data_IF_194782854990
#
_entry.id   IF_194782854990
#
_cell.length_a   1.000
_cell.length_b   1.000
_cell.length_c   1.000
_cell.angle_alpha   90.00
_cell.angle_beta   90.00
_cell.angle_gamma   90.00
#
_symmetry.space_group_name_H-M   'P 1'
#
loop_
_entity.id
_entity.type
_entity.pdbx_description
1 polymer ?
#
# COMPACT_ATOMS: atom_id res chain seq x y z
N UNK A 1 16.03 -57.78 -48.22
CA UNK A 1 14.97 -56.25 -48.16
C UNK A 1 15.05 -55.65 -46.86
N UNK A 2 15.67 -54.35 -46.46
CA UNK A 2 15.70 -54.43 -44.93
C UNK A 2 14.97 -53.10 -44.96
N UNK A 3 14.04 -52.82 -44.36
CA UNK A 3 13.15 -51.55 -44.22
C UNK A 3 13.85 -50.77 -43.16
N UNK A 4 14.74 -49.57 -42.97
CA UNK A 4 14.53 -49.12 -41.87
C UNK A 4 13.55 -47.66 -41.49
N UNK A 5 13.18 -48.44 -40.24
CA UNK A 5 12.53 -47.01 -39.78
C UNK A 5 13.18 -46.41 -39.14
N UNK A 6 12.83 -45.01 -39.89
CA UNK A 6 13.31 -43.52 -38.96
C UNK A 6 12.20 -43.00 -38.07
N UNK A 7 12.65 -42.90 -36.78
CA UNK A 7 11.87 -42.83 -35.48
C UNK A 7 12.26 -40.96 -35.10
N UNK A 8 11.54 -40.16 -35.60
CA UNK A 8 11.52 -38.69 -35.54
C UNK A 8 10.95 -38.31 -33.99
N UNK A 9 11.82 -38.23 -33.68
CA UNK A 9 11.52 -37.33 -31.98
C UNK A 9 11.10 -35.81 -32.33
N UNK A 10 10.18 -35.27 -32.19
CA UNK A 10 9.47 -33.55 -32.06
C UNK A 10 10.48 -33.20 -31.01
N UNK A 11 11.38 -32.33 -31.25
CA UNK A 11 11.46 -31.79 -30.12
C UNK A 11 10.72 -30.78 -29.74
N UNK A 12 9.93 -30.44 -28.55
CA UNK A 12 8.65 -29.22 -28.05
C UNK A 12 9.75 -28.03 -27.37
N UNK A 13 10.28 -27.13 -28.26
CA UNK A 13 11.22 -26.21 -27.97
C UNK A 13 10.17 -25.13 -26.75
N UNK A 14 9.43 -25.58 -25.46
CA UNK A 14 9.41 -24.81 -24.16
C UNK A 14 9.96 -23.22 -24.95
N UNK A 15 9.16 -22.62 -25.62
CA UNK A 15 9.53 -20.87 -25.28
C UNK A 15 8.75 -20.48 -24.02
N UNK A 16 10.12 -20.22 -23.39
CA UNK A 16 9.78 -19.42 -21.89
C UNK A 16 9.43 -18.23 -22.24
N UNK A 17 7.98 -17.67 -22.09
CA UNK A 17 7.40 -16.54 -22.24
C UNK A 17 8.04 -15.70 -20.89
N UNK A 18 9.38 -15.10 -21.14
CA UNK A 18 9.71 -13.89 -20.10
C UNK A 18 8.83 -12.70 -20.08
N UNK A 19 7.48 -12.82 -19.58
CA UNK A 19 6.69 -11.74 -19.35
C UNK A 19 7.19 -11.11 -18.14
N UNK A 20 7.77 -9.92 -18.92
CA UNK A 20 7.62 -8.21 -18.51
C UNK A 20 7.75 -8.61 -16.73
N UNK A 21 8.97 -8.58 -15.98
CA UNK A 21 9.28 -8.07 -14.72
C UNK A 21 9.97 -7.00 -15.42
N UNK A 22 9.36 -6.05 -15.92
CA UNK A 22 9.98 -4.49 -16.59
C UNK A 22 10.11 -3.78 -15.75
N UNK A 23 10.90 -2.80 -15.12
CA UNK A 23 10.61 -1.43 -14.59
C UNK A 23 10.86 -1.32 -13.41
N UNK A 24 10.13 -2.05 -12.23
CA UNK A 24 10.36 -2.18 -11.25
C UNK A 24 11.44 -2.84 -10.35
N UNK A 25 12.41 -4.07 -11.28
CA UNK A 25 13.65 -4.22 -10.64
C UNK A 25 14.80 -3.59 -10.82
N UNK A 26 14.85 -3.12 -11.90
CA UNK A 26 16.06 -2.21 -12.51
C UNK A 26 16.37 -0.87 -12.19
N UNK A 27 15.11 -0.50 -11.18
CA UNK A 27 15.47 0.99 -9.92
C UNK A 27 16.07 0.46 -8.58
N UNK A 28 15.80 -0.64 -8.50
CA UNK A 28 16.58 -0.66 -7.00
C UNK A 28 17.98 -1.76 -7.03
N UNK A 29 18.25 -1.26 -8.13
CA UNK A 29 19.75 -1.70 -8.74
C UNK A 29 21.07 -0.96 -8.54
N UNK A 30 20.62 0.09 -8.98
CA UNK A 30 21.75 1.25 -9.05
C UNK A 30 22.67 1.31 -7.77
N UNK A 31 24.05 1.25 -8.37
CA UNK A 31 24.81 1.45 -6.89
C UNK A 31 24.75 2.84 -5.92
N UNK A 32 24.02 3.71 -6.71
CA UNK A 32 24.10 5.18 -5.91
C UNK A 32 22.57 4.91 -4.90
N UNK A 33 21.94 4.51 -5.02
CA UNK A 33 20.40 3.98 -4.05
C UNK A 33 20.70 3.04 -3.00
N UNK A 34 21.43 1.82 -2.83
CA UNK A 34 21.72 1.24 -2.32
C UNK A 34 22.19 2.47 -0.68
N UNK A 35 23.50 3.41 -1.30
CA UNK A 35 24.49 4.06 -0.36
C UNK A 35 23.08 5.03 -0.01
N UNK A 36 22.48 6.07 -0.68
CA UNK A 36 21.51 6.39 -0.10
C UNK A 36 20.40 6.28 1.43
N UNK A 37 20.12 4.89 0.80
CA UNK A 37 18.78 4.07 1.76
C UNK A 37 19.77 3.72 2.91
N UNK A 38 21.11 3.71 3.12
CA UNK A 38 21.82 3.39 4.17
C UNK A 38 22.72 5.01 5.03
N UNK A 39 22.65 5.67 3.89
CA UNK A 39 22.93 7.30 4.35
C UNK A 39 21.82 8.35 4.91
N UNK A 40 20.73 7.57 5.07
CA UNK A 40 19.54 8.31 5.33
C UNK A 40 18.93 7.43 7.02
N UNK A 41 19.55 6.21 6.87
CA UNK A 41 19.26 5.16 8.08
C UNK A 41 18.80 5.87 9.45
N UNK A 42 19.56 7.07 9.67
CA UNK A 42 19.85 8.13 10.83
C UNK A 42 18.31 8.99 10.87
N UNK A 43 18.40 9.82 9.73
CA UNK A 43 17.14 10.30 9.96
C UNK A 43 16.10 9.35 9.87
N UNK A 44 15.66 8.46 9.17
CA UNK A 44 14.67 7.29 9.27
C UNK A 44 14.20 7.50 11.30
N UNK A 45 15.20 6.90 11.87
CA UNK A 45 15.24 6.61 13.56
C UNK A 45 14.85 7.75 13.73
N UNK A 46 15.20 9.41 13.57
CA UNK A 46 14.81 10.44 14.18
C UNK A 46 13.58 10.69 14.01
N UNK A 47 13.05 10.47 12.69
CA UNK A 47 11.25 10.77 12.78
C UNK A 47 10.48 9.64 13.10
N UNK A 48 10.86 8.51 13.09
CA UNK A 48 9.97 7.39 13.80
C UNK A 48 10.34 7.89 15.36
N UNK A 49 11.00 8.19 16.13
CA UNK A 49 11.69 8.37 17.68
C UNK A 49 10.25 9.70 17.39
N UNK A 50 10.10 10.74 16.87
CA UNK A 50 9.26 11.87 17.01
C UNK A 50 8.09 11.81 16.76
N UNK A 51 7.67 11.06 15.70
CA UNK A 51 6.08 10.55 15.43
C UNK A 51 5.87 9.56 16.78
N UNK A 52 6.83 8.86 17.22
CA UNK A 52 5.94 8.04 18.48
C UNK A 52 6.19 8.62 19.47
N UNK A 53 6.67 9.97 20.29
CA UNK A 53 7.01 11.21 21.08
C UNK A 53 5.11 12.00 21.16
N UNK A 54 5.00 12.28 19.88
CA UNK A 54 3.72 12.75 19.47
C UNK A 54 2.73 11.73 19.53
N UNK A 55 2.69 10.32 19.08
CA UNK A 55 1.46 9.90 19.74
C UNK A 55 1.30 9.14 21.18
N UNK A 56 2.72 9.28 21.71
CA UNK A 56 2.68 8.94 23.15
C UNK A 56 2.60 9.97 24.11
N UNK A 57 2.04 11.51 23.88
CA UNK A 57 1.79 12.34 23.76
C UNK A 57 -0.31 12.16 24.20
N UNK A 58 -0.19 11.81 22.69
CA UNK A 58 -1.75 11.78 22.31
C UNK A 58 -2.60 10.32 22.93
N UNK A 59 -1.80 10.14 23.70
CA UNK A 59 -2.07 8.19 23.86
C UNK A 59 -2.79 7.44 23.21
N UNK A 60 -2.25 7.02 21.52
CA UNK A 60 -1.98 6.47 20.88
C UNK A 60 -0.84 5.37 20.72
N UNK A 61 -1.34 4.11 20.10
CA UNK A 61 -0.57 3.05 20.15
C UNK A 61 1.32 3.84 19.49
N UNK A 62 2.06 3.34 20.01
CA UNK A 62 3.05 3.55 18.97
C UNK A 62 3.62 2.45 17.98
N UNK A 63 4.08 2.71 16.73
CA UNK A 63 4.42 2.58 15.63
C UNK A 63 5.69 1.83 15.63
N UNK A 64 6.13 0.50 15.34
CA UNK A 64 7.50 0.24 14.48
C UNK A 64 7.84 0.52 13.20
N UNK A 65 9.24 0.43 12.69
CA UNK A 65 9.23 0.79 11.71
C UNK A 65 8.81 -0.64 10.79
N UNK A 66 8.47 0.13 9.46
CA UNK A 66 8.16 -0.65 7.97
C UNK A 66 9.39 -0.82 7.19
N UNK A 67 9.83 -2.14 6.87
CA UNK A 67 11.13 -1.63 5.38
C UNK A 67 10.66 -1.51 4.19
N UNK A 68 9.45 -2.27 3.97
CA UNK A 68 9.23 -2.65 2.49
C UNK A 68 8.15 -1.42 2.66
N UNK A 69 7.55 -0.40 3.58
CA UNK A 69 7.00 0.60 3.36
C UNK A 69 7.84 1.94 3.27
N UNK A 70 9.16 1.70 3.90
CA UNK A 70 10.18 2.53 3.62
C UNK A 70 11.32 2.09 2.58
N UNK A 71 10.89 1.13 1.52
CA UNK A 71 11.53 0.98 0.47
C UNK A 71 10.34 1.66 -0.56
N UNK A 72 9.22 1.61 -0.58
CA UNK A 72 8.26 2.03 -1.41
C UNK A 72 8.17 3.56 -1.09
N UNK A 73 8.39 4.06 -0.17
CA UNK A 73 8.40 5.43 0.73
C UNK A 73 9.52 6.02 -0.31
N UNK A 74 10.45 5.35 -0.14
CA UNK A 74 11.95 6.47 -0.77
C UNK A 74 11.75 6.37 -2.08
N UNK A 75 11.24 4.66 -2.50
CA UNK A 75 11.25 5.15 -3.92
C UNK A 75 10.46 6.35 -4.70
N UNK A 76 9.16 5.98 -4.02
CA UNK A 76 8.15 7.59 -4.30
C UNK A 76 8.78 9.15 -3.92
N UNK A 77 9.58 9.20 -2.80
CA UNK A 77 10.28 10.25 -2.70
C UNK A 77 11.64 10.68 -3.58
N UNK A 78 12.27 9.64 -4.16
CA UNK A 78 13.33 9.74 -5.05
C UNK A 78 12.14 9.93 -6.56
N UNK A 79 11.03 9.42 -6.94
CA UNK A 79 10.18 10.20 -8.16
C UNK A 79 10.44 11.40 -8.31
N UNK A 80 9.68 11.98 -7.21
CA UNK A 80 9.43 12.98 -6.55
C UNK A 80 10.77 14.29 -6.95
N UNK A 81 11.89 14.04 -6.20
CA UNK A 81 12.92 14.91 -6.26
C UNK A 81 13.31 14.94 -7.64
N UNK A 82 13.73 14.14 -8.27
CA UNK A 82 14.43 13.52 -9.79
C UNK A 82 13.63 14.47 -10.59
N UNK A 83 12.12 14.32 -10.61
CA UNK A 83 10.73 15.26 -11.24
C UNK A 83 10.42 15.81 -11.27
N UNK A 84 10.52 17.10 -10.31
CA UNK A 84 10.17 18.09 -9.77
C UNK A 84 8.94 18.01 -9.10
N UNK A 85 8.28 17.27 -8.73
CA UNK A 85 7.13 17.78 -7.87
C UNK A 85 6.76 16.91 -6.74
N UNK A 86 5.70 17.47 -5.76
CA UNK A 86 5.06 16.98 -4.98
C UNK A 86 3.28 15.90 -5.12
N UNK A 87 3.56 14.78 -4.85
CA UNK A 87 1.94 14.16 -4.87
C UNK A 87 2.41 12.54 -4.33
N UNK A 88 0.77 12.57 -4.00
CA UNK A 88 0.55 11.43 -3.50
C UNK A 88 0.17 9.88 -4.45
N UNK A 89 0.22 11.04 -5.67
CA UNK A 89 -0.02 9.66 -7.48
C UNK A 89 1.27 9.55 -7.69
N UNK A 90 2.33 8.80 -8.55
CA UNK A 90 3.72 8.08 -8.69
C UNK A 90 3.09 9.12 -10.46
N UNK A 91 3.87 9.35 -11.26
CA UNK A 91 4.00 9.60 -12.74
C UNK A 91 3.05 8.28 -13.45
N UNK A 92 2.87 7.25 -12.93
CA UNK A 92 2.35 6.34 -13.69
C UNK A 92 0.86 6.24 -13.44
N UNK A 93 0.18 7.30 -12.53
CA UNK A 93 -0.52 7.47 -11.94
C UNK A 93 -1.26 6.64 -10.90
N UNK A 94 0.16 5.56 -10.37
CA UNK A 94 -0.22 4.81 -8.83
C UNK A 94 -0.55 5.80 -7.64
N UNK A 95 -1.26 5.60 -6.86
CA UNK A 95 -1.72 6.06 -5.27
C UNK A 95 -0.71 5.18 -4.82
N UNK A 96 -0.73 6.07 -3.48
CA UNK A 96 -0.17 4.97 -2.35
C UNK A 96 -0.20 3.53 -2.08
N UNK A 97 -1.39 3.06 -1.94
CA UNK A 97 -1.89 1.73 -1.32
C UNK A 97 -1.59 0.70 -2.91
N UNK A 98 -1.40 1.00 -4.48
CA UNK A 98 -1.24 0.86 -5.10
C UNK A 98 0.38 0.19 -4.94
N UNK A 99 1.31 1.35 -4.81
CA UNK A 99 2.59 1.47 -4.84
C UNK A 99 2.90 0.30 -3.73
N UNK A 100 2.54 0.43 -2.51
CA UNK A 100 2.63 -0.37 -1.65
C UNK A 100 1.79 -1.88 -1.77
N UNK A 101 1.02 -2.15 -2.05
CA UNK A 101 0.71 -3.78 -2.71
C UNK A 101 0.95 -4.25 -4.15
N UNK A 102 1.54 -3.03 -4.83
CA UNK A 102 2.39 -4.18 -5.56
C UNK A 102 3.57 -4.30 -5.43
N UNK A 103 4.45 -4.08 -4.55
CA UNK A 103 5.56 -4.21 -3.68
C UNK A 103 5.48 -5.40 -3.08
N UNK A 104 4.00 -5.98 -2.91
CA UNK A 104 4.19 -7.19 -2.19
C UNK A 104 3.13 -6.81 -0.70
N UNK A 105 2.92 -5.68 -0.65
CA UNK A 105 2.16 -5.22 0.93
C UNK A 105 0.72 -5.71 1.08
N UNK A 106 0.45 -6.17 2.09
CA UNK A 106 -0.99 -6.39 2.00
C UNK A 106 -1.87 -5.48 3.10
N UNK A 107 -1.05 -4.88 3.87
CA UNK A 107 -2.00 -3.60 5.05
C UNK A 107 -2.42 -2.89 4.73
N UNK A 108 -3.79 -1.90 5.13
CA UNK A 108 -4.22 -0.77 4.77
C UNK A 108 -2.94 0.13 5.03
N UNK A 109 -2.70 1.07 3.89
CA UNK A 109 -2.12 2.23 3.90
C UNK A 109 -2.46 3.96 3.97
N UNK A 110 -1.85 4.87 5.09
CA UNK A 110 -2.23 6.01 4.61
C UNK A 110 -0.78 6.65 4.46
N UNK A 111 -0.53 7.69 3.62
CA UNK A 111 0.82 8.55 3.19
C UNK A 111 0.42 10.33 3.83
N UNK A 112 1.48 10.44 4.24
CA UNK A 112 1.95 11.85 4.26
C UNK A 112 2.96 12.08 3.45
N UNK A 113 3.11 13.42 2.72
CA UNK A 113 4.11 13.84 1.61
C UNK A 113 4.65 15.09 2.02
N UNK A 114 5.67 15.44 1.90
CA UNK A 114 6.09 17.02 2.19
C UNK A 114 7.79 17.37 1.51
N UNK A 115 7.58 18.40 1.14
CA UNK A 115 8.92 19.11 0.49
C UNK A 115 9.14 20.56 0.70
N UNK A 116 10.50 20.46 0.94
CA UNK A 116 11.35 21.62 0.67
C UNK A 116 11.83 21.66 -0.84
N UNK A 117 12.51 22.97 -0.96
CA UNK A 117 13.17 23.04 -2.11
C UNK A 117 14.22 24.44 -1.45
N UNK A 118 15.74 24.16 -1.98
CA UNK A 118 16.45 24.83 -1.42
C UNK A 118 17.08 24.13 -0.16
N UNK A 119 17.08 23.07 -0.05
CA UNK A 119 18.03 21.76 1.18
C UNK A 119 19.46 21.86 0.26
N UNK A 120 20.65 22.04 1.41
CA UNK A 120 21.41 21.76 1.33
C UNK A 120 22.10 19.69 1.66
N UNK A 121 22.06 19.25 0.63
CA UNK A 121 22.15 17.92 0.92
C UNK A 121 23.12 17.00 1.57
N UNK A 122 24.45 17.87 1.33
CA UNK A 122 25.66 17.25 1.70
C UNK A 122 26.02 17.51 3.21
N UNK A 123 25.13 18.53 4.11
CA UNK A 123 25.22 18.25 5.68
C UNK A 123 23.88 17.36 6.00
N UNK A 124 24.45 16.69 7.17
CA UNK A 124 23.49 15.99 7.46
C UNK A 124 22.92 16.27 8.76
N UNK A 125 23.39 17.52 9.14
CA UNK A 125 22.73 18.28 10.75
C UNK A 125 21.45 19.23 9.97
N UNK A 126 21.82 19.96 8.68
CA UNK A 126 20.87 20.36 7.92
C UNK A 126 19.66 20.06 7.62
N UNK A 127 20.09 18.27 7.13
CA UNK A 127 19.22 17.45 6.83
C UNK A 127 18.08 16.75 7.80
N UNK A 128 18.90 16.66 9.07
CA UNK A 128 17.61 16.65 9.77
C UNK A 128 17.03 17.85 10.83
N UNK A 129 17.60 18.80 10.67
CA UNK A 129 16.65 19.51 10.82
C UNK A 129 15.44 20.07 9.44
N UNK A 130 15.68 19.76 8.53
CA UNK A 130 14.62 19.88 7.55
C UNK A 130 13.77 19.14 7.41
N UNK A 131 14.04 17.57 7.49
CA UNK A 131 13.23 16.64 7.81
C UNK A 131 12.23 16.86 8.80
N UNK A 132 13.02 17.24 10.04
CA UNK A 132 12.33 17.01 11.07
C UNK A 132 11.53 18.38 11.38
N UNK A 133 11.39 19.45 10.18
CA UNK A 133 10.38 20.30 10.05
C UNK A 133 9.66 20.46 9.39
N UNK A 134 9.95 19.48 8.41
CA UNK A 134 8.59 19.05 7.19
C UNK A 134 7.81 17.85 8.14
N UNK A 135 8.18 17.44 9.05
CA UNK A 135 7.38 16.07 9.93
C UNK A 135 6.59 17.29 10.73
N UNK A 136 7.02 17.93 11.51
CA UNK A 136 6.33 18.88 12.75
C UNK A 136 5.21 19.75 11.57
N UNK A 137 5.59 20.24 10.89
CA UNK A 137 4.53 21.16 9.96
C UNK A 137 3.32 20.46 9.75
N UNK A 138 3.52 19.21 9.21
CA UNK A 138 2.14 17.93 9.27
C UNK A 138 1.59 17.65 10.45
N UNK A 139 2.36 17.40 11.49
CA UNK A 139 1.62 17.10 12.96
C UNK A 139 0.93 18.48 13.33
N UNK A 140 1.60 19.64 13.19
CA UNK A 140 1.02 20.87 13.94
C UNK A 140 -0.36 21.28 12.82
N UNK A 141 -0.78 20.54 12.06
CA UNK A 141 -1.52 21.11 11.54
C UNK A 141 -2.92 21.14 12.51
N UNK A 142 -4.05 22.00 12.02
CA UNK A 142 -5.32 22.68 12.46
C UNK A 142 -6.27 22.25 12.16
N UNK A 143 -7.65 21.60 12.92
CA UNK A 143 -8.80 21.98 12.00
C UNK A 143 -9.18 23.01 11.73
N UNK A 144 -9.75 22.53 10.29
CA UNK A 144 -10.12 21.78 9.28
C UNK A 144 -9.06 20.98 8.45
N UNK A 145 -7.77 21.71 8.38
CA UNK A 145 -6.88 21.25 7.44
C UNK A 145 -5.83 20.19 8.05
N UNK A 146 -6.59 19.06 8.95
CA UNK A 146 -5.78 18.32 9.90
C UNK A 146 -5.15 17.07 9.52
N UNK A 147 -5.55 16.90 8.14
CA UNK A 147 -5.32 15.41 7.50
C UNK A 147 -4.25 15.00 7.75
N UNK A 148 -2.86 15.49 7.72
CA UNK A 148 -1.54 14.90 7.78
C UNK A 148 -1.67 14.48 9.33
N UNK A 149 -1.60 15.31 10.26
CA UNK A 149 -1.81 15.21 11.70
C UNK A 149 -2.71 13.82 11.79
N UNK A 150 -4.20 14.06 11.83
CA UNK A 150 -4.61 12.74 11.58
C UNK A 150 -4.03 11.19 11.41
N UNK A 151 -3.50 11.38 10.03
CA UNK A 151 -2.71 10.29 9.41
C UNK A 151 -2.11 10.28 10.75
N UNK A 152 -1.18 10.60 10.98
CA UNK A 152 0.00 10.63 12.03
C UNK A 152 -0.55 10.08 13.56
N UNK A 153 -1.51 10.38 14.29
CA UNK A 153 -2.31 10.02 15.19
C UNK A 153 -3.35 9.10 15.14
N UNK A 154 -3.40 8.46 13.75
CA UNK A 154 -4.69 7.06 13.53
C UNK A 154 -4.63 5.89 14.62
N UNK A 155 -5.31 5.46 15.72
CA UNK A 155 -4.70 4.67 16.22
C UNK A 155 -4.37 3.55 15.67
N UNK A 156 -5.26 2.72 14.89
CA UNK A 156 -5.33 1.84 13.76
C UNK A 156 -4.17 1.67 12.98
N UNK A 157 -3.22 2.83 12.74
CA UNK A 157 -1.79 2.15 12.69
C UNK A 157 -0.65 1.59 13.48
N UNK A 158 -0.20 0.70 12.99
CA UNK A 158 1.20 -0.15 14.00
C UNK A 158 2.36 -0.18 13.79
N UNK A 159 2.56 0.47 12.18
CA UNK A 159 3.62 0.38 11.82
C UNK A 159 3.97 1.75 10.59
N UNK A 160 5.09 1.89 10.38
CA UNK A 160 5.46 3.48 9.49
C UNK A 160 7.05 3.46 8.78
N UNK A 161 7.00 3.80 7.19
CA UNK A 161 8.00 3.54 6.50
C UNK A 161 8.23 5.30 5.88
N UNK A 162 9.58 5.64 6.24
CA UNK A 162 10.00 6.92 5.79
C UNK A 162 10.37 6.52 4.52
N UNK A 163 10.32 7.09 3.57
CA UNK A 163 11.43 7.81 2.76
C UNK A 163 11.65 8.75 2.27
N UNK A 164 12.80 9.26 2.17
CA UNK A 164 13.65 10.38 2.09
C UNK A 164 14.75 10.54 0.89
N UNK A 165 14.22 11.54 0.06
CA UNK A 165 15.53 11.88 -0.88
C UNK A 165 15.95 13.55 -1.47
N UNK A 166 16.60 12.86 -1.48
CA UNK A 166 17.45 14.60 -1.84
C UNK A 166 17.95 14.72 -3.33
N UNK A 167 17.28 15.79 -4.43
CA UNK A 167 18.13 15.60 -5.97
C UNK A 167 18.57 17.16 -5.73
N UNK A 168 19.73 17.44 -6.14
CA UNK A 168 20.03 18.65 -6.00
C UNK A 168 19.89 19.46 -4.38
N UNK A 169 19.06 20.38 -4.60
CA UNK A 169 18.11 21.15 -3.97
C UNK A 169 16.97 20.64 -3.34
N UNK A 170 16.39 19.72 -3.54
CA UNK A 170 14.95 19.25 -3.44
C UNK A 170 14.61 18.23 -2.54
N UNK A 171 14.57 18.47 -1.48
CA UNK A 171 14.06 17.62 -0.26
C UNK A 171 12.46 17.19 -0.28
N UNK A 172 12.92 15.66 -0.64
CA UNK A 172 10.96 14.67 -0.67
C UNK A 172 11.34 13.97 1.11
N UNK A 173 9.68 13.93 1.38
CA UNK A 173 9.81 12.83 2.50
C UNK A 173 8.47 12.87 2.25
N UNK A 174 8.04 11.34 2.62
CA UNK A 174 7.35 10.61 2.72
C UNK A 174 7.04 9.70 4.09
N UNK A 175 5.91 9.59 4.30
CA UNK A 175 5.61 9.31 5.81
C UNK A 175 4.40 7.99 5.37
N UNK A 176 4.20 6.61 5.10
CA UNK A 176 3.73 5.56 4.78
C UNK A 176 3.41 4.59 6.01
N UNK A 177 2.23 5.13 6.37
CA UNK A 177 1.46 4.55 7.35
C UNK A 177 0.62 3.04 7.38
N UNK A 178 0.46 2.02 8.33
CA UNK A 178 -0.07 0.69 8.07
C UNK A 178 -0.44 0.32 9.40
N UNK A 179 -1.76 -0.50 8.33
CA UNK A 179 -2.49 -1.22 9.56
C UNK A 179 -2.17 -2.55 9.44
N UNK A 180 -1.34 -3.47 10.44
CA UNK A 180 -0.95 -4.50 10.13
C UNK A 180 -2.06 -5.63 11.09
N UNK A 181 -3.21 -6.10 10.62
CA UNK A 181 -3.73 -6.68 11.39
C UNK A 181 -4.66 -8.14 10.90
N UNK A 182 -3.72 -8.13 9.38
CA UNK A 182 -4.36 -9.75 8.80
C UNK A 182 -3.13 -10.12 8.36
N UNK A 183 -3.00 -11.15 8.77
CA UNK A 183 -2.38 -12.71 7.98
C UNK A 183 -2.86 -12.43 6.21
N UNK A 184 -2.46 -12.48 5.17
CA UNK A 184 -3.05 -12.64 3.78
C UNK A 184 -2.51 -13.73 3.07
N UNK A 185 -3.40 -14.85 2.78
CA UNK A 185 -2.92 -15.73 2.36
C UNK A 185 -2.46 -15.00 0.64
N UNK A 186 -1.68 -16.27 -0.13
CA UNK A 186 -1.00 -15.43 -1.29
C UNK A 186 -2.23 -15.43 -2.34
N UNK A 187 -2.65 -13.98 -2.89
CA UNK A 187 -3.23 -13.47 -3.60
C UNK A 187 -2.73 -12.91 -4.76
N UNK A 188 -3.34 -13.69 -6.06
CA UNK A 188 -2.63 -13.05 -7.20
C UNK A 188 -2.44 -11.63 -7.78
N UNK A 189 -1.36 -10.92 -8.31
CA UNK A 189 -1.26 -9.58 -8.22
C UNK A 189 -1.90 -9.12 -9.97
N UNK A 190 -1.89 -10.32 -10.51
CA UNK A 190 -2.42 -9.90 -12.03
C UNK A 190 -3.72 -11.16 -12.04
N UNK A 191 -4.86 -10.66 -12.68
CA UNK A 191 -5.82 -11.62 -13.33
C UNK A 191 -6.51 -11.23 -14.54
N UNK A 192 -6.65 -12.22 -14.66
CA UNK A 192 -8.15 -12.08 -16.11
C UNK A 192 -9.35 -11.21 -15.59
N UNK A 193 -10.03 -10.16 -16.18
CA UNK A 193 -11.63 -9.60 -15.65
C UNK A 193 -12.43 -10.99 -15.92
N UNK A 194 -13.63 -10.44 -15.44
CA UNK A 194 -14.40 -11.66 -14.76
C UNK A 194 -13.71 -12.90 -14.24
N UNK A 195 -12.56 -13.32 -13.86
CA UNK A 195 -12.02 -13.88 -13.21
C UNK A 195 -12.27 -14.09 -11.95
N UNK A 196 -12.87 -15.17 -11.01
CA UNK A 196 -13.08 -15.68 -9.22
C UNK A 196 -11.41 -15.49 -8.73
N UNK A 197 -11.04 -14.50 -7.95
CA UNK A 197 -10.05 -14.88 -6.95
C UNK A 197 -10.29 -15.43 -6.09
N UNK A 198 -9.54 -16.22 -4.93
CA UNK A 198 -9.42 -16.17 -3.34
C UNK A 198 -9.30 -15.06 -2.81
N UNK A 199 -9.45 -14.75 -1.78
CA UNK A 199 -9.26 -13.49 -0.65
C UNK A 199 -9.31 -14.46 0.40
N UNK A 200 -8.20 -14.65 1.22
CA UNK A 200 -8.10 -15.41 2.66
C UNK A 200 -7.13 -14.44 3.09
N UNK A 201 -7.22 -14.67 4.71
CA UNK A 201 -6.22 -14.39 5.50
C UNK A 201 -6.57 -14.81 6.86
N UNK A 202 -5.88 -14.92 7.89
CA UNK A 202 -6.29 -14.63 9.92
C UNK A 202 -5.99 -13.10 10.20
N UNK A 203 -6.64 -12.79 11.05
CA UNK A 203 -6.82 -11.71 11.93
C UNK A 203 -5.86 -12.34 12.86
N UNK A 204 -4.88 -11.35 12.93
CA UNK A 204 -3.92 -11.70 14.11
C UNK A 204 -3.67 -11.43 15.23
N UNK A 205 -4.48 -10.20 15.64
CA UNK A 205 -5.75 -9.61 16.81
C UNK A 205 -6.65 -10.02 17.37
N UNK A 206 -6.49 -10.35 18.85
CA UNK A 206 -7.59 -11.56 19.05
C UNK A 206 -8.93 -10.40 19.45
N UNK A 207 -8.62 -9.19 19.73
CA UNK A 207 -9.58 -8.07 20.26
C UNK A 207 -10.70 -7.84 18.86
N UNK A 208 -10.21 -8.22 17.51
CA UNK A 208 -10.80 -7.77 16.49
C UNK A 208 -11.38 -9.35 15.77
N UNK A 209 -12.46 -8.55 15.02
CA UNK A 209 -13.41 -9.00 14.61
C UNK A 209 -13.85 -8.50 12.65
N UNK A 210 -13.87 -9.60 11.79
CA UNK A 210 -14.02 -9.21 10.52
C UNK A 210 -15.56 -8.40 10.61
N UNK A 211 -15.19 -6.90 10.30
CA UNK A 211 -16.92 -6.57 9.80
C UNK A 211 -17.30 -6.53 8.42
N UNK A 212 -16.54 -6.98 7.59
CA UNK A 212 -16.78 -6.94 5.94
C UNK A 212 -15.78 -6.94 5.10
N UNK A 213 -15.82 -7.55 3.71
CA UNK A 213 -15.02 -7.69 2.72
C UNK A 213 -15.48 -6.15 1.91
N UNK A 214 -14.60 -5.28 1.09
CA UNK A 214 -15.15 -4.66 0.38
C UNK A 214 -14.09 -4.56 -0.88
N UNK A 215 -14.56 -4.73 -2.18
CA UNK A 215 -14.45 -5.10 -3.59
C UNK A 215 -13.95 -3.90 -4.22
N UNK A 216 -13.10 -2.73 -4.43
CA UNK A 216 -12.64 -1.82 -5.07
C UNK A 216 -12.63 -1.70 -6.49
N UNK A 217 -13.20 -1.29 -7.42
CA UNK A 217 -12.50 -1.39 -8.84
C UNK A 217 -12.26 0.43 -9.56
N UNK A 218 -11.15 -0.27 -9.97
CA UNK A 218 -10.92 1.72 -10.95
C UNK A 218 -10.30 1.24 -12.02
N UNK A 219 -10.51 1.82 -13.44
CA UNK A 219 -9.92 1.94 -14.84
C UNK A 219 -8.23 1.95 -14.33
N UNK A 220 -7.54 0.99 -15.40
CA UNK A 220 -6.13 0.96 -15.15
C UNK A 220 -5.17 2.57 -14.87
N UNK A 221 -4.67 2.72 -13.92
CA UNK A 221 -4.17 4.36 -13.66
C UNK A 221 -3.52 4.58 -15.01
N UNK A 222 -3.39 5.91 -15.24
CA UNK A 222 -2.97 6.43 -16.35
C UNK A 222 -1.53 7.75 -16.06
N UNK A 223 -0.33 7.43 -17.03
CA UNK A 223 0.66 8.24 -16.71
C UNK A 223 0.11 9.98 -16.50
N UNK A 224 0.65 10.36 -15.55
CA UNK A 224 0.34 12.06 -15.31
C UNK A 224 1.44 13.52 -15.50
N UNK A 225 0.57 14.08 -15.81
CA UNK A 225 1.84 15.46 -16.33
C UNK A 225 2.23 15.88 -15.13
N UNK A 226 2.68 16.73 -15.13
CA UNK A 226 3.92 17.36 -13.91
C UNK A 226 2.97 18.34 -13.67
N UNK A 227 2.29 19.12 -14.45
CA UNK A 227 1.74 20.52 -14.08
C UNK A 227 -0.01 19.61 -13.27
N UNK A 228 -0.22 18.82 -13.36
CA UNK A 228 -1.89 17.63 -12.77
C UNK A 228 -0.77 17.45 -11.52
N UNK A 229 0.14 16.77 -11.47
CA UNK A 229 0.73 16.52 -10.12
C UNK A 229 0.82 17.41 -8.70
N UNK A 230 1.27 18.65 -9.49
CA UNK A 230 2.05 19.41 -8.47
C UNK A 230 0.84 20.45 -7.78
N UNK A 231 -0.60 19.75 -8.28
CA UNK A 231 -1.92 20.35 -8.01
C UNK A 231 -2.32 19.56 -6.41
N UNK A 232 -2.30 20.43 -5.50
CA UNK A 232 -2.92 19.57 -4.03
C UNK A 232 -3.94 18.89 -4.11
N UNK A 233 -3.57 17.68 -3.97
CA UNK A 233 -5.23 16.95 -4.00
C UNK A 233 -4.71 15.62 -2.68
N UNK A 234 -5.98 15.14 -1.93
CA UNK A 234 -6.12 14.21 -1.40
C UNK A 234 -6.38 13.05 -2.49
N UNK A 235 -6.23 11.34 -2.04
CA UNK A 235 -6.32 10.58 -2.66
C UNK A 235 -7.69 9.65 -1.73
N UNK A 236 -8.42 8.98 -1.57
CA UNK A 236 -9.20 7.79 -1.67
C UNK A 236 -9.55 6.80 -2.52
N UNK A 237 -9.93 5.62 -1.81
CA UNK A 237 -10.50 4.46 -2.52
C UNK A 237 -11.53 4.77 -3.31
N UNK A 238 -11.73 3.92 -4.20
CA UNK A 238 -12.63 4.25 -5.58
C UNK A 238 -14.77 4.52 -4.93
N UNK A 239 -15.48 5.56 -5.64
CA UNK A 239 -16.74 5.31 -4.53
C UNK A 239 -17.58 3.67 -5.46
N UNK A 240 -16.53 2.80 -6.35
CA UNK A 240 -17.68 2.04 -6.76
C UNK A 240 -16.74 0.61 -6.84
N UNK A 241 -17.75 -0.09 -5.78
CA UNK A 241 -17.32 -1.31 -4.76
C UNK A 241 -18.26 -2.32 -4.42
N UNK A 242 -17.92 -3.11 -4.23
CA UNK A 242 -19.05 -4.83 -4.10
C UNK A 242 -18.33 -4.99 -2.82
N UNK A 243 -19.46 -5.17 -1.30
CA UNK A 243 -19.56 -5.36 0.06
C UNK A 243 -19.91 -6.96 0.40
N UNK A 244 -19.26 -7.76 0.76
CA UNK A 244 -19.19 -9.17 1.11
C UNK A 244 -19.10 -9.23 2.60
N UNK A 245 -20.11 -9.51 3.27
CA UNK A 245 -20.20 -9.64 4.51
C UNK A 245 -20.20 -11.30 5.12
N UNK A 246 -19.88 -11.56 6.61
CA UNK A 246 -19.68 -12.53 7.15
C UNK A 246 -20.65 -13.35 7.01
N UNK A 247 -20.66 -14.70 6.79
CA UNK A 247 -21.43 -15.92 6.60
C UNK A 247 -22.40 -15.71 8.29
N UNK A 248 -23.66 -15.72 8.34
CA UNK A 248 -24.33 -16.10 9.73
C UNK A 248 -25.21 -17.83 9.69
N UNK A 249 -25.01 -17.99 10.97
CA UNK A 249 -25.64 -19.42 11.20
C UNK A 249 -27.44 -19.78 11.15
N UNK A 250 -27.81 -19.97 10.89
CA UNK A 250 -29.11 -20.35 10.84
C UNK A 250 -29.56 -20.93 11.74
N UNK A 251 -31.03 -20.32 12.26
CA UNK A 251 -31.73 -19.18 11.50
C UNK A 251 -31.19 -17.44 11.31
N UNK A 252 -30.20 -17.05 11.51
CA UNK A 252 -29.53 -15.78 11.62
C UNK A 252 -29.81 -15.35 9.98
N UNK A 253 -30.25 -14.18 9.59
CA UNK A 253 -29.98 -13.71 8.20
C UNK A 253 -30.08 -12.26 8.38
N UNK A 254 -29.43 -11.71 7.11
CA UNK A 254 -29.10 -10.21 7.14
C UNK A 254 -30.41 -9.34 6.94
N UNK A 255 -31.03 -8.35 6.68
CA UNK A 255 -32.35 -7.87 6.29
C UNK A 255 -32.43 -7.69 5.28
N UNK A 256 -31.68 -8.55 4.50
CA UNK A 256 -31.93 -8.15 2.76
C UNK A 256 -32.03 -9.79 2.52
N UNK A 257 -32.52 -10.77 3.04
CA UNK A 257 -32.27 -12.12 3.54
C UNK A 257 -31.47 -12.92 2.95
N UNK A 258 -29.98 -12.25 2.90
CA UNK A 258 -29.08 -13.46 2.78
C UNK A 258 -28.14 -13.65 3.72
N UNK A 259 -27.29 -14.71 3.79
CA UNK A 259 -26.62 -14.93 5.08
C UNK A 259 -24.93 -14.59 4.73
N UNK A 260 -24.67 -14.28 4.09
CA UNK A 260 -23.72 -13.51 3.63
C UNK A 260 -22.63 -14.44 2.77
N UNK A 261 -21.32 -14.18 2.27
CA UNK A 261 -20.36 -14.17 1.67
C UNK A 261 -19.15 -15.18 2.23
N UNK A 262 -18.45 -14.83 3.05
CA UNK A 262 -17.34 -14.67 3.60
C UNK A 262 -17.07 -15.62 4.61
N UNK A 263 -16.56 -16.33 4.22
CA UNK A 263 -16.83 -17.91 5.75
C UNK A 263 -15.13 -16.97 6.88
N UNK A 264 -15.85 -17.04 7.91
CA UNK A 264 -14.85 -17.06 8.99
C UNK A 264 -15.11 -18.15 10.02
N UNK A 265 -13.81 -18.22 10.20
CA UNK A 265 -13.54 -19.45 11.77
C UNK A 265 -13.59 -18.80 13.05
N UNK A 266 -13.36 -19.76 14.04
CA UNK A 266 -13.36 -19.51 15.64
C UNK A 266 -11.73 -18.76 15.79
N UNK A 267 -10.83 -19.16 14.76
CA UNK A 267 -9.57 -18.89 15.01
C UNK A 267 -9.11 -17.61 13.77
N UNK A 268 -10.12 -16.76 13.87
CA UNK A 268 -9.87 -15.48 13.09
C UNK A 268 -9.63 -15.39 11.73
N UNK A 269 -9.64 -16.75 11.02
CA UNK A 269 -9.21 -17.21 9.54
C UNK A 269 -10.79 -16.59 9.15
N UNK A 270 -10.15 -16.18 7.99
CA UNK A 270 -11.38 -15.75 7.17
C UNK A 270 -11.48 -16.80 5.43
N UNK A 271 -11.67 -16.10 4.69
CA UNK A 271 -12.18 -16.64 2.85
C UNK A 271 -13.17 -16.36 2.21
N UNK A 272 -12.94 -15.95 1.18
CA UNK A 272 -13.80 -15.85 0.28
C UNK A 272 -13.63 -15.83 -1.46
N UNK A 273 -14.76 -15.83 -1.85
CA UNK A 273 -14.11 -15.92 -3.50
C UNK A 273 -14.72 -14.57 -3.68
N UNK A 274 -13.80 -14.32 -4.58
CA UNK A 274 -13.67 -12.89 -4.55
C UNK A 274 -14.40 -12.50 -6.84
N UNK A 275 -15.42 -12.69 -7.53
CA UNK A 275 -15.42 -11.97 -9.02
C UNK A 275 -14.97 -10.68 -8.88
N UNK A 276 -14.14 -10.70 -10.28
CA UNK A 276 -13.00 -9.44 -10.61
C UNK A 276 -14.42 -8.85 -11.71
N UNK A 277 -15.38 -7.99 -11.32
CA UNK A 277 -16.86 -8.28 -12.16
C UNK A 277 -17.10 -6.66 -13.28
N UNK A 278 -16.09 -6.59 -13.22
CA UNK A 278 -15.64 -5.64 -14.90
C UNK A 278 -15.29 -6.75 -15.91
N UNK A 279 -15.76 -6.46 -17.01
CA UNK A 279 -14.82 -6.96 -18.17
C UNK A 279 -13.90 -5.98 -19.15
N UNK A 280 -13.53 -4.79 -18.31
CA UNK A 280 -12.77 -3.93 -18.54
C UNK A 280 -11.27 -4.28 -17.71
N UNK A 281 -10.07 -4.17 -18.41
CA UNK A 281 -8.93 -3.72 -17.68
C UNK A 281 -9.16 -2.76 -16.25
N UNK A 282 -8.67 -2.78 -15.53
CA UNK A 282 -8.38 -2.41 -14.14
C UNK A 282 -7.70 -2.73 -13.02
N UNK A 283 -8.04 -1.85 -11.89
CA UNK A 283 -7.43 -2.21 -10.71
C UNK A 283 -8.54 -2.58 -9.53
N UNK A 284 -8.48 -3.89 -8.82
CA UNK A 284 -9.50 -4.33 -8.18
C UNK A 284 -8.52 -4.07 -6.60
N UNK A 285 -8.94 -3.54 -5.26
CA UNK A 285 -8.82 -3.66 -4.31
C UNK A 285 -9.37 -3.92 -3.33
N UNK A 286 -8.80 -4.69 -3.07
CA UNK A 286 -9.35 -5.72 -1.65
C UNK A 286 -9.04 -5.26 -0.51
N UNK A 287 -10.34 -5.28 0.26
CA UNK A 287 -10.19 -4.22 1.91
C UNK A 287 -11.06 -4.69 2.73
N UNK A 288 -10.25 -5.73 3.47
CA UNK A 288 -10.96 -6.25 4.63
C UNK A 288 -10.86 -5.46 6.03
N UNK A 289 -12.36 -4.64 6.64
CA UNK A 289 -12.72 -3.66 7.17
C UNK A 289 -12.94 -4.75 8.54
N UNK A 290 -11.81 -4.69 9.32
CA UNK A 290 -11.99 -4.43 10.92
C UNK A 290 -12.59 -4.14 11.93
N UNK A 291 -13.45 -4.09 12.88
CA UNK A 291 -13.83 -3.84 14.10
C UNK A 291 -13.16 -4.38 15.28
N UNK A 292 -13.05 -3.66 16.16
CA UNK A 292 -12.46 -3.75 17.39
C UNK A 292 -13.60 -4.50 17.77
N UNK A 293 -13.38 -6.00 19.04
CA UNK A 293 -14.72 -6.57 19.19
C UNK A 293 -15.24 -5.97 20.43
N UNK A 294 -14.87 -4.45 20.99
CA UNK A 294 -15.54 -3.57 21.88
C UNK A 294 -16.39 -2.46 21.07
N UNK A 295 -16.99 -1.82 22.25
CA UNK A 295 -17.60 -0.53 20.89
C UNK A 295 -16.03 -0.26 20.17
N UNK A 296 -16.86 0.05 18.75
CA UNK A 296 -15.25 0.52 17.64
C UNK A 296 -15.98 1.05 16.29
N UNK A 297 -15.73 2.14 16.02
CA UNK A 297 -15.56 1.91 14.03
C UNK A 297 -14.88 1.01 13.68
N UNK A 298 -15.40 0.59 12.17
CA UNK A 298 -14.79 -0.52 11.88
C UNK A 298 -13.59 0.23 10.45
N UNK A 299 -12.63 -0.21 10.52
CA UNK A 299 -11.12 0.48 9.73
C UNK A 299 -11.06 -0.01 8.99
N UNK A 300 -10.26 0.01 7.95
CA UNK A 300 -9.39 -1.10 6.79
C UNK A 300 -7.87 -1.20 7.66
N UNK A 301 -8.44 -2.96 7.35
CA UNK A 301 -6.88 -3.11 7.64
C UNK A 301 -6.14 -3.86 6.55
N UNK A 302 -6.75 -4.29 5.38
CA UNK A 302 -6.20 -4.90 4.43
C UNK A 302 -5.94 -3.56 2.74
N UNK A 303 -5.30 -3.31 1.83
CA UNK A 303 -5.62 -2.77 0.50
C UNK A 303 -4.61 -4.11 -0.21
N UNK A 304 -5.45 -4.50 -0.78
CA UNK A 304 -4.44 -5.79 -1.51
C UNK A 304 -5.10 -5.68 -2.98
N UNK A 305 -4.29 -4.96 -3.50
CA UNK A 305 -4.97 -4.16 -5.09
C UNK A 305 -4.24 -5.49 -6.31
N UNK A 306 -4.81 -5.86 -7.10
CA UNK A 306 -4.88 -6.87 -8.35
C UNK A 306 -5.08 -6.16 -8.98
N UNK A 307 -4.04 -6.52 -10.64
CA UNK A 307 -4.11 -5.67 -11.76
C UNK A 307 -5.30 -6.86 -12.35
N UNK A 308 -6.43 -6.50 -12.94
CA UNK A 308 -6.99 -7.53 -13.90
C UNK A 308 -6.65 -6.75 -15.95
N UNK A 309 -6.14 -7.80 -16.50
CA UNK A 309 -5.84 -7.47 -18.07
C UNK A 309 -6.02 -8.40 -18.61
#
# INVERSE_FOLDING_TARGET
MRHRVISRRTFIEATSITLGMGLWDRVLSSPNQTSDFERFAGLRANLLHMVNDERAVEKVPLLALDELATQVATKHATEMAVHEFASHWGRDGLKPYHRYSFAGGTAATQENVSAADNTWSNDMNLLKQDTSYLHLRLYQEKPPNDGHRKTILAPQHTHVGFGIAVEKLRLRVVELFGARYVEVKDVPRVAKPKSVVAFAGKIVKPDHSLNHVEVFYEPLPKAQELGWLNQPRSYQLPDYSRSLRPKVTPPFMYSDRTRGDVEVDVDGSFSVPVTLFEDQPGVYTLVAWLKPNRLGKAFPATEVCIRAE
#
